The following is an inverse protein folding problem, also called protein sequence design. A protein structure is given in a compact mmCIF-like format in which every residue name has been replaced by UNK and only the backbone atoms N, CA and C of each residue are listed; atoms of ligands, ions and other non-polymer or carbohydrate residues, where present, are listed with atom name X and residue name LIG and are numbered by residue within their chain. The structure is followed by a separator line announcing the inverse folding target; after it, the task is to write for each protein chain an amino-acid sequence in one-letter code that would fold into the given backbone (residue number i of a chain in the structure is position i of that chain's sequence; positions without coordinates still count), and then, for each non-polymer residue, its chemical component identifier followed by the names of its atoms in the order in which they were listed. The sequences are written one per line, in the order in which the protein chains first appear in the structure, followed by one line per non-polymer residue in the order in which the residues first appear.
data_IF_349221367002
#
_entry.id   IF_349221367002
#
_cell.length_a   1.000
_cell.length_b   1.000
_cell.length_c   1.000
_cell.angle_alpha   90.00
_cell.angle_beta   90.00
_cell.angle_gamma   90.00
#
_symmetry.space_group_name_H-M   'P 1'
#
loop_
_entity.id
_entity.type
_entity.pdbx_description
1 polymer ?
#
# COMPACT_ATOMS: atom_id res chain seq x y z
N UNK A 1 -6.08 -7.96 -4.20
CA UNK A 1 -7.12 -7.09 -3.13
C UNK A 1 -6.56 -5.33 -3.39
N UNK A 2 -7.48 -4.79 -3.45
CA UNK A 2 -7.47 -3.39 -3.88
C UNK A 2 -8.04 -2.60 -3.43
N UNK A 3 -8.01 -1.49 -2.12
CA UNK A 3 -8.96 -0.45 -1.66
C UNK A 3 -9.04 0.60 -2.14
N UNK A 4 -10.45 0.69 -2.34
CA UNK A 4 -11.30 1.77 -2.81
C UNK A 4 -10.60 2.97 -3.49
N UNK A 5 -9.74 3.58 -2.62
CA UNK A 5 -9.35 4.73 -2.98
C UNK A 5 -7.90 4.39 -3.19
N UNK A 6 -7.63 3.29 -3.82
CA UNK A 6 -6.06 2.82 -4.67
C UNK A 6 -6.16 2.77 -6.21
N UNK A 7 -5.64 2.98 -6.79
CA UNK A 7 -5.53 3.02 -8.54
C UNK A 7 -4.33 2.25 -8.78
N UNK A 8 -4.45 1.10 -9.42
CA UNK A 8 -3.77 0.02 -9.33
C UNK A 8 -2.84 0.84 -11.49
N UNK A 9 -1.34 0.96 -11.19
CA UNK A 9 -1.15 1.35 -12.59
C UNK A 9 -1.15 0.87 -13.28
N UNK A 10 -1.47 0.90 -14.75
CA UNK A 10 -2.01 0.19 -15.71
C UNK A 10 -0.80 -0.74 -16.14
N UNK A 11 0.41 -0.45 -16.18
CA UNK A 11 1.64 -1.62 -16.08
C UNK A 11 1.43 -3.07 -15.50
N UNK A 12 0.62 -2.82 -14.10
CA UNK A 12 0.49 -3.75 -13.00
C UNK A 12 -0.43 -4.37 -13.53
N UNK A 13 -1.34 -3.72 -14.12
CA UNK A 13 -2.74 -4.59 -14.29
C UNK A 13 -2.67 -5.75 -15.66
N UNK A 14 -2.17 -4.56 -16.58
CA UNK A 14 -1.30 -5.47 -17.57
C UNK A 14 -0.45 -7.04 -17.59
N UNK A 15 0.60 -6.48 -16.67
CA UNK A 15 1.14 -8.14 -16.30
C UNK A 15 0.70 -8.88 -15.31
N UNK A 16 -0.29 -8.66 -14.77
CA UNK A 16 -0.48 -9.13 -13.25
C UNK A 16 -0.49 -10.84 -12.87
N UNK A 17 -1.70 -11.24 -14.30
CA UNK A 17 -1.35 -12.83 -14.13
C UNK A 17 -0.14 -13.55 -15.02
N UNK A 18 0.53 -12.83 -15.17
CA UNK A 18 2.26 -13.31 -15.61
C UNK A 18 2.51 -13.47 -14.18
N UNK A 19 3.09 -11.89 -13.65
CA UNK A 19 3.78 -11.50 -12.17
C UNK A 19 3.18 -12.71 -11.33
N UNK A 20 1.89 -13.34 -10.87
CA UNK A 20 1.65 -14.09 -10.34
C UNK A 20 2.31 -15.86 -10.73
N UNK A 21 2.08 -16.22 -12.36
CA UNK A 21 2.67 -17.16 -12.80
C UNK A 21 4.44 -17.41 -12.24
N UNK A 22 5.23 -16.27 -12.43
CA UNK A 22 6.03 -16.14 -12.44
C UNK A 22 6.87 -16.34 -11.02
N UNK A 23 6.15 -16.12 -10.04
CA UNK A 23 5.86 -16.00 -8.51
C UNK A 23 5.46 -16.68 -7.83
N UNK A 24 5.54 -18.12 -7.51
CA UNK A 24 4.93 -19.25 -6.87
C UNK A 24 5.22 -19.06 -5.42
N UNK A 25 4.60 -17.96 -5.19
CA UNK A 25 4.46 -17.58 -3.29
C UNK A 25 3.22 -17.35 -2.47
N UNK A 26 3.20 -17.72 -1.75
CA UNK A 26 1.59 -16.95 -0.96
C UNK A 26 0.87 -16.02 -1.14
N UNK A 27 2.37 -15.14 -1.22
CA UNK A 27 2.41 -13.06 -0.65
C UNK A 27 3.44 -12.46 -1.48
N UNK A 28 2.64 -11.48 -2.55
CA UNK A 28 3.77 -10.82 -3.12
C UNK A 28 3.27 -9.25 -2.87
N UNK A 29 3.99 -8.69 -2.73
CA UNK A 29 3.90 -7.25 -1.90
C UNK A 29 3.89 -5.86 -2.57
N UNK A 30 3.16 -5.50 -3.12
CA UNK A 30 3.07 -4.29 -3.93
C UNK A 30 3.88 -2.99 -3.65
N UNK A 31 4.17 -2.11 -4.24
CA UNK A 31 4.50 -1.20 -3.64
C UNK A 31 3.03 0.22 -3.76
N UNK A 32 3.12 1.49 -3.02
CA UNK A 32 2.43 1.92 -2.78
C UNK A 32 3.01 3.35 -2.98
N UNK A 33 2.12 4.27 -4.06
CA UNK A 33 2.62 5.72 -4.20
C UNK A 33 1.19 6.69 -3.35
N UNK A 34 2.04 7.05 -2.19
CA UNK A 34 1.14 7.66 -1.77
C UNK A 34 1.33 9.41 -1.94
N UNK A 35 0.42 10.13 -2.35
CA UNK A 35 0.73 11.66 -2.58
C UNK A 35 -0.35 12.16 -1.33
N UNK A 36 -0.34 13.44 -1.04
CA UNK A 36 -1.52 13.84 -0.08
C UNK A 36 -1.44 15.35 -0.31
N UNK A 37 -2.31 16.13 -0.76
CA UNK A 37 -2.51 17.52 -1.76
C UNK A 37 -2.70 18.48 -0.46
N UNK A 38 -1.96 19.24 0.00
CA UNK A 38 -1.71 20.13 1.01
C UNK A 38 -1.11 20.06 1.62
N UNK A 39 -0.12 18.46 1.69
CA UNK A 39 0.86 18.59 3.07
C UNK A 39 1.74 19.70 3.47
N UNK A 40 1.72 19.59 4.44
CA UNK A 40 2.75 21.07 4.93
C UNK A 40 3.95 19.82 5.45
N UNK A 41 4.95 20.90 5.57
CA UNK A 41 6.29 20.27 6.40
C UNK A 41 6.25 20.25 7.73
N UNK A 42 5.37 20.49 8.60
CA UNK A 42 4.98 20.51 9.88
C UNK A 42 4.31 19.40 10.09
N UNK A 43 3.66 19.36 9.56
CA UNK A 43 2.45 17.91 9.19
C UNK A 43 3.16 16.82 8.52
N UNK A 44 4.48 16.92 8.26
CA UNK A 44 5.06 15.92 7.55
C UNK A 44 5.98 15.34 8.66
N UNK A 45 6.74 16.28 9.65
CA UNK A 45 7.37 15.95 11.16
C UNK A 45 6.58 15.96 12.18
N UNK A 46 5.35 16.57 12.59
CA UNK A 46 4.09 16.43 13.50
C UNK A 46 3.82 14.38 13.66
N UNK A 47 3.83 13.75 12.03
CA UNK A 47 3.18 12.50 11.92
C UNK A 47 4.41 11.16 11.86
N UNK A 48 5.72 11.85 11.64
CA UNK A 48 6.66 11.48 11.43
C UNK A 48 7.23 10.33 9.95
N UNK A 49 6.29 11.00 9.11
CA UNK A 49 6.81 10.69 7.35
C UNK A 49 7.96 11.05 7.06
N UNK A 50 8.11 10.73 6.11
CA UNK A 50 9.32 10.55 5.35
C UNK A 50 8.67 10.84 3.64
N UNK A 51 9.04 12.18 3.24
CA UNK A 51 9.02 12.34 1.79
C UNK A 51 10.24 12.00 0.56
N UNK A 52 9.86 11.71 -0.31
CA UNK A 52 11.16 11.37 -1.28
C UNK A 52 10.88 12.96 -2.23
N UNK A 53 12.21 12.62 -3.24
CA UNK A 53 12.59 13.55 -4.13
C UNK A 53 10.73 14.11 -4.86
N UNK A 54 10.14 13.52 -5.13
CA UNK A 54 8.93 13.02 -5.63
C UNK A 54 7.75 14.07 -4.90
N UNK A 55 8.01 14.01 -3.49
CA UNK A 55 6.94 14.08 -2.67
C UNK A 55 5.87 12.75 -2.07
N UNK A 56 6.52 11.85 -2.66
CA UNK A 56 5.72 10.53 -1.92
C UNK A 56 5.80 10.29 -0.62
N UNK A 57 5.04 10.03 -0.45
CA UNK A 57 4.88 9.81 1.26
C UNK A 57 5.45 8.33 1.62
N UNK A 58 6.36 7.98 2.60
CA UNK A 58 6.74 6.38 2.80
C UNK A 58 7.20 5.76 2.04
N UNK A 59 7.82 6.11 0.36
CA UNK A 59 7.87 5.45 -0.67
C UNK A 59 9.01 4.42 0.01
N UNK A 60 9.38 3.22 -0.62
CA UNK A 60 7.74 1.89 -1.64
C UNK A 60 6.51 1.78 -0.96
N UNK A 61 6.38 1.97 0.58
CA UNK A 61 5.60 2.04 1.07
C UNK A 61 4.47 0.41 0.50
N UNK A 62 5.21 -1.22 1.15
CA UNK A 62 4.78 -2.07 0.24
C UNK A 62 3.58 -2.44 0.85
N UNK A 63 2.85 -3.01 0.08
CA UNK A 63 1.35 -3.69 0.42
C UNK A 63 1.61 -4.99 0.23
N UNK A 64 0.27 -6.42 1.65
CA UNK A 64 0.16 -7.49 1.10
C UNK A 64 -1.38 -7.11 -0.19
N UNK A 65 -1.05 -7.14 -1.25
CA UNK A 65 -1.84 -6.79 -1.71
C UNK A 65 -2.97 -7.73 -3.11
N UNK A 66 -1.58 -8.63 -3.31
CA UNK A 66 -1.28 -9.73 -4.01
C UNK A 66 -1.25 -11.14 -2.88
N UNK A 67 -2.54 -12.12 -3.11
CA UNK A 67 -2.15 -13.27 -1.98
C UNK A 67 -3.21 -14.49 -2.27
N UNK A 68 -2.87 -16.38 -2.01
CA UNK A 68 -3.68 -16.70 -2.53
C UNK A 68 -4.25 -17.22 -1.41
N UNK A 69 -6.19 -17.25 -2.19
CA UNK A 69 -7.50 -17.72 -1.21
C UNK A 69 -6.84 -18.80 -0.68
N UNK A 70 -6.43 -18.92 0.65
CA UNK A 70 -6.49 -20.64 1.21
C UNK A 70 -6.60 -20.26 2.51
N UNK A 71 -7.44 -21.06 2.96
CA UNK A 71 -7.68 -20.94 4.50
C UNK A 71 -6.14 -20.70 5.80
N UNK A 72 -5.44 -20.65 5.31
CA UNK A 72 -4.26 -20.27 6.47
C UNK A 72 -3.98 -18.90 6.30
N UNK A 73 -4.07 -17.85 5.33
CA UNK A 73 -3.91 -16.51 5.24
C UNK A 73 -5.19 -16.22 5.87
N UNK A 74 -4.93 -15.31 6.80
CA UNK A 74 -5.86 -14.53 7.14
C UNK A 74 -5.46 -12.59 7.36
N UNK A 75 -6.32 -11.99 7.41
CA UNK A 75 -6.51 -10.45 8.37
C UNK A 75 -6.47 -10.18 8.98
N UNK A 76 -5.64 -9.48 9.93
CA UNK A 76 -5.53 -9.56 11.32
C UNK A 76 -5.93 -8.07 11.62
N UNK A 77 -6.46 -7.48 12.60
CA UNK A 77 -6.48 -6.20 13.08
C UNK A 77 -7.32 -5.11 12.71
N UNK A 78 -7.77 -4.34 13.23
CA UNK A 78 -8.99 -3.48 13.12
C UNK A 78 -8.21 -2.16 12.27
N UNK A 79 -7.51 -1.96 12.50
CA UNK A 79 -6.89 -0.23 11.75
C UNK A 79 -5.88 -0.49 11.19
N UNK A 80 -4.96 -1.12 11.21
CA UNK A 80 -3.53 -1.76 10.62
C UNK A 80 -3.77 -2.87 10.42
N UNK A 81 -4.81 -3.24 9.21
CA UNK A 81 -4.91 -4.61 8.65
C UNK A 81 -3.38 -5.07 8.10
N UNK A 82 -2.96 -6.18 9.06
CA UNK A 82 -1.60 -7.25 8.56
C UNK A 82 -2.11 -8.68 7.90
N UNK A 83 -2.03 -8.96 7.11
CA UNK A 83 -1.74 -10.54 6.57
C UNK A 83 -1.04 -11.11 6.76
N UNK A 84 -1.93 -12.46 7.90
CA UNK A 84 -0.72 -13.57 8.62
C UNK A 84 -0.88 -15.00 8.08
N UNK A 85 -0.04 -15.60 8.21
CA UNK A 85 -0.34 -17.42 8.36
C UNK A 85 0.45 -17.78 6.69
N UNK A 86 0.70 -16.94 5.88
CA UNK A 86 1.29 -17.09 4.87
C UNK A 86 2.90 -17.58 5.22
N UNK A 87 3.23 -18.31 4.47
CA UNK A 87 4.65 -19.25 4.57
C UNK A 87 5.36 -18.45 3.67
N UNK A 88 5.39 -18.24 2.39
CA UNK A 88 6.19 -17.45 1.85
C UNK A 88 5.85 -16.58 0.84
N UNK A 89 6.87 -15.48 0.80
CA UNK A 89 6.26 -14.28 0.37
C UNK A 89 7.43 -13.47 -0.85
N UNK A 90 7.10 -12.83 -1.46
CA UNK A 90 8.05 -12.28 -2.15
C UNK A 90 7.79 -10.36 -2.69
N UNK A 91 8.51 -9.83 -3.02
CA UNK A 91 8.32 -8.42 -3.14
C UNK A 91 7.99 -7.84 -5.15
N UNK A 92 7.62 -7.36 -5.53
CA UNK A 92 7.61 -6.79 -6.61
C UNK A 92 8.90 -5.95 -6.81
N UNK A 93 9.54 -5.65 -7.47
CA UNK A 93 9.99 -4.69 -8.22
C UNK A 93 9.68 -3.10 -7.93
N UNK A 94 10.43 -2.11 -6.27
CA UNK A 94 9.88 -0.71 -5.90
C UNK A 94 9.80 0.18 -7.55
N UNK A 95 9.11 -0.12 -8.33
CA UNK A 95 8.92 0.58 -9.18
C UNK A 95 7.52 1.52 -9.41
N UNK A 96 7.53 2.55 -9.92
CA UNK A 96 6.23 3.52 -9.88
C UNK A 96 4.96 2.64 -10.91
N UNK A 97 5.92 1.94 -12.05
CA UNK A 97 4.55 1.10 -12.90
C UNK A 97 4.68 0.16 -12.65
N UNK A 98 4.99 -0.68 -11.44
CA UNK A 98 4.35 -1.76 -10.61
C UNK A 98 3.45 -1.31 -9.14
N UNK A 99 3.01 -0.07 -9.20
CA UNK A 99 2.23 0.35 -7.81
C UNK A 99 0.87 0.67 -7.78
N UNK A 100 0.49 0.64 -6.43
CA UNK A 100 -0.87 1.19 -6.55
C UNK A 100 -0.87 2.83 -6.31
N UNK A 101 -1.29 3.49 -7.15
CA UNK A 101 -1.91 4.96 -6.56
C UNK A 101 -2.39 5.39 -5.52
N UNK A 102 -1.82 5.98 -4.43
CA UNK A 102 -2.97 6.27 -3.55
C UNK A 102 -3.29 7.81 -3.18
N UNK A 103 -3.63 8.34 -4.03
CA UNK A 103 -3.66 9.70 -3.71
C UNK A 103 -4.91 10.57 -2.61
N UNK A 104 -4.24 11.40 -1.86
CA UNK A 104 -5.35 11.97 -0.71
C UNK A 104 -5.50 13.50 -0.98
N UNK A 105 -5.87 14.23 -0.25
CA UNK A 105 -6.32 15.49 0.12
C UNK A 105 -5.90 15.46 1.87
N UNK A 106 -5.13 16.73 1.70
CA UNK A 106 -5.20 16.95 3.63
C UNK A 106 -5.75 16.79 4.29
N UNK A 107 -6.96 17.30 4.32
CA UNK A 107 -8.41 17.36 5.13
C UNK A 107 -8.82 15.82 5.10
N UNK A 108 -9.13 14.92 4.34
CA UNK A 108 -9.34 13.51 4.41
C UNK A 108 -8.23 12.78 5.16
N UNK A 109 -6.92 13.23 4.79
CA UNK A 109 -5.67 12.56 6.25
C UNK A 109 -6.18 12.86 7.23
N UNK A 110 -6.72 14.26 7.88
CA UNK A 110 -6.79 14.71 8.89
C UNK A 110 -8.24 14.09 9.53
N UNK A 111 -9.04 14.07 8.74
CA UNK A 111 -10.31 13.01 9.45
C UNK A 111 -10.01 11.55 9.76
N UNK A 112 -9.00 11.08 9.12
CA UNK A 112 -8.99 10.14 9.02
C UNK A 112 -7.85 9.70 10.33
N UNK A 113 -7.21 10.30 10.53
CA UNK A 113 -5.94 10.03 11.67
C UNK A 113 -7.22 10.07 12.98
N UNK A 114 -8.23 11.48 13.30
CA UNK A 114 -9.00 11.78 13.95
C UNK A 114 -9.50 10.52 14.60
N UNK A 115 -10.49 10.10 13.31
CA UNK A 115 -11.01 8.45 13.57
C UNK A 115 -10.32 7.48 14.05
N UNK A 116 -8.94 7.12 13.28
CA UNK A 116 -7.98 6.32 14.26
C UNK A 116 -8.29 6.68 15.76
N UNK A 117 -8.05 7.92 16.13
CA UNK A 117 -7.79 7.80 17.52
C UNK A 117 -9.22 7.59 18.20
N UNK A 118 -10.09 7.42 17.33
CA UNK A 118 -11.32 7.17 18.55
C UNK A 118 -11.67 5.26 18.80
N UNK A 119 -10.96 4.64 18.36
CA UNK A 119 -10.93 3.25 18.01
C UNK A 119 -9.66 2.98 19.29
#
# INVERSE_FOLDING_TARGET
QIDADEIPHKTLMDNIHQIIEMNDVDVILVPRVNTVEGLTGEQVQKWGWVLDENGWVNWPDPQWRIYRNVDYIKWENKVHENLIGYKTISNLPMMQELALHHPKTIERQVKQNEYYETL
#
